data_IF_522981230526
#
_entry.id   IF_522981230526
#
_cell.length_a   1.000
_cell.length_b   1.000
_cell.length_c   1.000
_cell.angle_alpha   90.00
_cell.angle_beta   90.00
_cell.angle_gamma   90.00
#
_symmetry.space_group_name_H-M   'P 1'
#
loop_
_entity.id
_entity.type
_entity.pdbx_description
1 polymer ?
#
# COMPACT_ATOMS: atom_id res chain seq x y z
N UNK A 1 35.35 14.61 13.79
CA UNK A 1 35.51 13.55 12.39
C UNK A 1 35.77 11.99 12.47
N UNK A 2 37.20 12.21 12.98
CA UNK A 2 37.83 11.31 12.60
C UNK A 2 37.76 9.92 13.94
N UNK A 3 37.36 10.87 14.95
CA UNK A 3 37.09 9.55 16.29
C UNK A 3 35.82 8.79 16.05
N UNK A 4 34.89 9.25 15.23
CA UNK A 4 33.76 8.54 15.42
C UNK A 4 33.71 7.89 14.40
N UNK A 5 34.40 7.26 13.16
CA UNK A 5 34.90 6.27 12.17
C UNK A 5 35.53 5.12 13.09
N UNK A 6 36.58 5.50 14.15
CA UNK A 6 36.88 4.54 14.52
C UNK A 6 36.13 3.42 15.65
N UNK A 7 35.35 4.23 16.39
CA UNK A 7 34.15 3.76 17.31
C UNK A 7 33.10 3.29 16.37
N UNK A 8 33.30 3.30 15.24
CA UNK A 8 31.76 2.48 14.75
C UNK A 8 32.69 1.46 14.13
N UNK A 9 33.89 1.14 13.64
CA UNK A 9 34.25 -0.07 13.18
C UNK A 9 34.94 -1.18 14.88
N UNK A 10 34.44 -0.47 15.72
CA UNK A 10 35.17 -1.32 17.02
C UNK A 10 33.82 -2.16 17.39
N UNK A 11 32.62 -1.68 17.06
CA UNK A 11 31.39 -2.06 17.67
C UNK A 11 31.09 -4.11 16.52
N UNK A 12 30.85 -4.90 17.75
CA UNK A 12 30.16 -6.14 17.11
C UNK A 12 29.54 -5.73 16.12
N UNK A 13 29.62 -6.71 15.36
CA UNK A 13 29.01 -7.07 13.79
C UNK A 13 27.58 -7.38 13.83
N UNK A 14 26.83 -7.58 15.53
CA UNK A 14 25.64 -7.79 15.32
C UNK A 14 24.34 -6.33 15.72
N UNK A 15 26.04 -5.17 16.83
CA UNK A 15 25.41 -3.91 16.92
C UNK A 15 25.14 -2.86 15.62
N UNK A 16 26.38 -3.40 15.10
CA UNK A 16 26.87 -2.75 13.62
C UNK A 16 25.49 -2.87 12.65
N UNK A 17 24.46 -4.25 12.29
CA UNK A 17 23.69 -4.60 11.47
C UNK A 17 22.13 -3.79 12.56
N UNK A 18 22.32 -3.60 13.98
CA UNK A 18 21.18 -3.05 14.33
C UNK A 18 21.16 -1.57 14.65
N UNK A 19 22.73 -0.75 13.97
CA UNK A 19 22.47 0.69 13.89
C UNK A 19 22.56 0.81 12.29
N UNK A 20 22.48 0.34 11.58
CA UNK A 20 22.38 0.27 9.99
C UNK A 20 21.18 0.23 9.87
N UNK A 21 20.76 -0.98 10.50
CA UNK A 21 18.71 -0.84 10.39
C UNK A 21 18.01 -0.50 10.88
N UNK A 22 18.66 0.80 11.95
CA UNK A 22 17.89 1.92 12.57
C UNK A 22 18.46 3.42 11.83
N UNK A 23 19.70 3.56 11.46
CA UNK A 23 20.08 4.25 10.29
C UNK A 23 19.44 4.30 9.12
N UNK A 24 18.90 3.20 8.12
CA UNK A 24 18.07 3.07 7.58
C UNK A 24 16.76 3.29 7.30
N UNK A 25 16.39 3.34 8.94
CA UNK A 25 14.84 3.06 8.54
C UNK A 25 14.96 5.03 8.75
N UNK A 26 16.08 5.33 9.50
CA UNK A 26 15.82 7.16 9.88
C UNK A 26 16.14 7.56 8.90
N UNK A 27 16.89 7.29 7.98
CA UNK A 27 17.43 7.84 6.78
C UNK A 27 16.61 7.62 5.77
N UNK A 28 15.31 6.67 5.33
CA UNK A 28 14.55 6.36 4.43
C UNK A 28 14.46 7.81 4.09
N UNK A 29 15.04 8.34 2.54
CA UNK A 29 14.75 9.53 1.31
C UNK A 29 13.36 9.45 1.38
N UNK A 30 12.48 8.39 1.50
CA UNK A 30 10.87 8.53 1.35
C UNK A 30 10.33 8.73 2.29
N UNK A 31 10.47 8.03 3.64
CA UNK A 31 9.84 8.70 4.96
C UNK A 31 10.20 10.00 4.78
N UNK A 32 11.36 10.57 4.61
CA UNK A 32 11.48 11.82 4.86
C UNK A 32 11.13 12.91 4.10
N UNK A 33 11.45 12.93 2.99
CA UNK A 33 10.87 13.41 1.71
C UNK A 33 8.97 13.78 2.03
N UNK A 34 8.32 12.19 2.27
CA UNK A 34 7.18 12.87 2.80
C UNK A 34 6.66 13.20 3.73
N UNK A 35 7.33 13.62 5.01
CA UNK A 35 7.03 14.35 6.44
C UNK A 35 7.28 15.66 5.69
N UNK A 36 8.54 15.78 5.13
CA UNK A 36 9.11 17.24 4.74
C UNK A 36 8.43 18.02 3.93
N UNK A 37 8.13 17.47 2.72
CA UNK A 37 7.55 18.07 1.12
C UNK A 37 5.80 18.03 1.50
N UNK A 38 5.52 19.49 1.09
CA UNK A 38 4.35 19.91 1.07
C UNK A 38 2.85 19.03 0.47
N UNK A 39 2.88 17.72 0.75
CA UNK A 39 1.61 16.86 0.36
C UNK A 39 0.64 16.78 0.94
N UNK A 40 -0.47 17.18 0.15
CA UNK A 40 -1.56 16.94 1.04
C UNK A 40 -2.02 18.59 1.15
N UNK A 41 -1.24 19.40 0.85
CA UNK A 41 -1.35 20.98 1.02
C UNK A 41 -2.65 21.70 0.89
N UNK A 42 -2.75 21.21 -0.31
CA UNK A 42 -4.16 21.49 -1.12
C UNK A 42 -5.81 21.42 -0.17
N UNK A 43 -5.32 20.07 0.78
CA UNK A 43 -6.54 19.55 1.30
C UNK A 43 -6.15 19.99 2.82
N UNK A 44 -5.53 21.11 3.40
CA UNK A 44 -4.71 21.18 4.50
C UNK A 44 -4.06 20.49 5.45
N UNK A 45 -3.28 19.18 4.52
CA UNK A 45 -2.84 18.14 5.40
C UNK A 45 -1.45 18.88 5.65
N UNK A 46 -1.43 18.82 7.33
CA UNK A 46 0.17 19.75 7.76
C UNK A 46 1.23 18.87 8.06
N UNK A 47 2.18 19.34 8.10
CA UNK A 47 3.67 18.51 8.69
C UNK A 47 2.93 17.37 9.72
N UNK A 48 1.80 18.01 11.07
CA UNK A 48 1.51 17.29 11.83
C UNK A 48 0.96 16.03 11.60
N UNK A 49 0.15 16.09 10.42
CA UNK A 49 -0.65 15.46 9.94
C UNK A 49 -0.16 13.94 8.95
N UNK A 50 0.81 14.02 8.18
CA UNK A 50 1.92 13.61 7.70
C UNK A 50 2.52 12.55 8.41
N UNK A 51 2.50 13.24 9.65
CA UNK A 51 3.34 12.28 10.77
C UNK A 51 2.46 11.13 11.28
N UNK A 52 0.90 11.61 11.64
CA UNK A 52 -0.21 10.86 12.14
C UNK A 52 -0.42 9.77 10.78
N UNK A 53 -0.61 10.09 9.40
CA UNK A 53 -0.64 9.57 8.43
C UNK A 53 0.50 7.81 8.32
N UNK A 54 1.57 8.48 8.60
CA UNK A 54 2.64 7.69 8.32
C UNK A 54 2.63 6.75 10.12
N UNK A 55 2.16 6.92 11.22
CA UNK A 55 2.31 6.43 11.70
C UNK A 55 1.12 4.96 11.71
N UNK A 56 -0.13 5.41 11.64
CA UNK A 56 -1.09 4.72 11.09
C UNK A 56 -0.78 3.89 9.74
N UNK A 57 -0.07 3.75 8.97
CA UNK A 57 0.42 3.01 7.73
C UNK A 57 1.65 1.96 8.46
N UNK A 58 2.56 2.55 9.58
CA UNK A 58 3.22 1.67 10.04
C UNK A 58 2.35 0.62 10.88
N UNK A 59 1.36 0.88 11.20
CA UNK A 59 0.22 -0.19 12.06
C UNK A 59 -0.29 -0.90 11.56
N UNK A 60 -0.77 -0.34 10.46
CA UNK A 60 -1.23 -0.85 9.39
C UNK A 60 -0.59 -2.29 8.88
N UNK A 61 0.43 -1.97 8.27
CA UNK A 61 1.14 -3.02 7.88
C UNK A 61 1.86 -4.08 9.23
N UNK A 62 1.97 -3.95 9.97
CA UNK A 62 2.30 -4.52 11.39
C UNK A 62 0.86 -4.99 11.58
N UNK A 63 -0.14 -5.38 11.36
CA UNK A 63 -1.44 -6.36 11.46
C UNK A 63 -1.78 -6.43 10.85
N UNK A 64 -1.79 -6.01 9.51
CA UNK A 64 -2.30 -6.59 8.20
C UNK A 64 -1.38 -7.46 7.41
N UNK A 65 -1.03 -8.27 7.30
CA UNK A 65 -0.50 -8.86 5.99
C UNK A 65 -0.50 -8.48 5.11
N UNK A 66 0.63 -7.70 4.58
CA UNK A 66 0.51 -7.00 3.29
C UNK A 66 1.70 -7.98 1.77
N UNK A 67 0.92 -7.80 0.88
CA UNK A 67 1.99 -8.13 -0.20
C UNK A 67 2.77 -6.62 -1.02
N UNK A 68 2.72 -5.12 -0.32
CA UNK A 68 3.15 -4.12 -0.57
C UNK A 68 4.29 -3.84 0.84
N UNK A 69 5.11 -2.81 0.46
CA UNK A 69 6.46 -2.51 1.25
C UNK A 69 5.73 -1.15 1.85
N UNK A 70 6.61 -0.97 3.05
CA UNK A 70 5.85 0.35 3.57
C UNK A 70 6.19 1.88 2.56
N UNK A 71 7.19 1.73 2.05
CA UNK A 71 7.92 2.20 1.34
C UNK A 71 6.53 2.49 -0.39
N UNK A 72 6.01 1.41 -0.59
CA UNK A 72 4.98 1.23 -1.49
C UNK A 72 3.76 2.42 -1.08
N UNK A 73 3.17 2.33 0.41
CA UNK A 73 2.38 2.98 0.53
C UNK A 73 2.53 4.05 0.64
N UNK A 74 3.88 4.66 1.34
CA UNK A 74 4.06 5.67 1.52
C UNK A 74 4.01 6.87 -0.35
N UNK A 75 4.12 6.21 -0.73
CA UNK A 75 4.52 6.33 -2.43
C UNK A 75 2.72 6.77 -3.01
N UNK A 76 1.97 5.61 -2.75
CA UNK A 76 0.82 5.85 -3.01
C UNK A 76 -0.29 6.40 -2.26
N UNK A 77 -0.19 7.12 -1.05
CA UNK A 77 -0.44 7.98 -0.39
C UNK A 77 0.27 9.50 -0.62
N UNK A 78 1.18 9.46 -1.12
CA UNK A 78 1.64 10.99 -2.03
C UNK A 78 1.06 11.25 -3.39
N UNK A 79 0.76 10.42 -4.13
CA UNK A 79 0.18 10.20 -5.29
C UNK A 79 -1.62 10.61 -5.00
N UNK A 80 -2.02 10.21 -4.22
CA UNK A 80 -3.97 10.62 -3.55
C UNK A 80 -3.55 11.96 -2.88
N UNK A 81 -2.70 12.21 -1.86
CA UNK A 81 -2.65 13.41 -1.59
C UNK A 81 -2.32 14.79 -2.48
N UNK A 82 -1.57 14.27 -4.14
CA UNK A 82 -1.59 15.10 -5.19
C UNK A 82 -2.31 15.41 -6.02
N UNK A 83 -3.56 14.82 -5.86
CA UNK A 83 -4.75 14.43 -6.51
C UNK A 83 -5.29 16.25 -6.53
N UNK A 84 -6.32 16.91 -7.53
CA UNK A 84 -7.13 17.95 -7.36
C UNK A 84 -7.80 18.00 -6.46
N UNK A 85 -7.92 19.36 -5.74
CA UNK A 85 -9.19 19.36 -4.68
C UNK A 85 -10.20 19.08 -5.57
N UNK A 86 -10.65 19.57 -6.45
CA UNK A 86 -12.42 19.29 -7.60
C UNK A 86 -11.85 17.62 -7.81
N UNK A 87 -13.17 16.95 -7.18
CA UNK A 87 -13.50 15.61 -7.03
C UNK A 87 -13.99 15.96 -8.83
N UNK A 88 -12.89 14.59 -9.57
CA UNK A 88 -13.45 13.77 -11.02
C UNK A 88 -13.70 12.82 -11.36
N UNK A 89 -13.67 12.08 -10.07
CA UNK A 89 -13.94 10.31 -10.02
C UNK A 89 -13.75 10.14 -8.83
N UNK A 90 -13.55 8.48 -8.74
CA UNK A 90 -13.58 7.25 -7.64
C UNK A 90 -11.94 6.96 -7.72
N UNK A 91 -11.27 6.51 -6.61
CA UNK A 91 -10.09 5.81 -6.64
C UNK A 91 -10.52 4.37 -6.70
N UNK A 92 -10.01 3.70 -7.29
CA UNK A 92 -10.41 2.25 -7.77
C UNK A 92 -8.82 1.91 -7.31
N UNK A 93 -9.30 0.67 -6.78
CA UNK A 93 -8.36 -0.60 -6.03
C UNK A 93 -8.61 -2.01 -7.14
N UNK A 94 -7.41 -2.62 -7.72
CA UNK A 94 -7.70 -3.83 -8.33
C UNK A 94 -7.14 -5.16 -7.36
N UNK A 95 -7.03 -5.54 -6.45
CA UNK A 95 -6.60 -6.88 -5.78
C UNK A 95 -6.19 -6.15 -4.84
N UNK A 96 -6.92 -6.86 -3.59
CA UNK A 96 -7.00 -5.65 -2.02
C UNK A 96 -6.14 -6.93 -1.22
N UNK A 97 -5.55 -8.43 -1.32
CA UNK A 97 -5.82 -9.29 -0.59
C UNK A 97 -5.99 -9.44 0.83
N UNK A 98 -5.18 -8.63 1.94
CA UNK A 98 -5.97 -9.02 3.20
C UNK A 98 -6.42 -7.25 3.51
N UNK A 99 -6.57 -6.46 2.71
CA UNK A 99 -6.56 -4.97 2.83
C UNK A 99 -6.16 -3.89 3.46
N UNK A 100 -4.58 -4.18 3.65
CA UNK A 100 -3.61 -3.65 4.01
C UNK A 100 -3.50 -2.37 3.20
N UNK A 101 -3.08 -2.48 2.02
CA UNK A 101 -3.17 -1.02 0.83
C UNK A 101 -4.53 -0.39 0.86
N UNK A 102 -5.85 -1.45 1.08
CA UNK A 102 -7.31 -0.79 1.08
C UNK A 102 -7.26 0.02 2.27
N UNK A 103 -7.34 -0.22 3.28
CA UNK A 103 -6.91 0.18 4.72
C UNK A 103 -5.99 1.48 4.57
N UNK A 104 -4.90 2.21 4.32
CA UNK A 104 -4.33 3.22 3.52
C UNK A 104 -4.85 3.74 2.80
N UNK A 105 -5.52 3.25 1.64
CA UNK A 105 -5.90 4.28 0.68
C UNK A 105 -7.42 5.07 0.96
N UNK A 106 -8.16 4.05 2.03
CA UNK A 106 -9.41 4.24 2.59
C UNK A 106 -9.22 6.02 3.83
N UNK A 107 -8.28 5.61 4.36
CA UNK A 107 -7.77 6.88 5.35
C UNK A 107 -7.87 8.01 4.39
N UNK A 108 -6.79 8.24 2.95
CA UNK A 108 -6.71 9.53 2.42
C UNK A 108 -7.93 9.68 1.98
N UNK A 109 -8.17 8.32 1.44
CA UNK A 109 -9.60 8.77 0.52
C UNK A 109 -10.92 9.83 1.43
N UNK A 110 -10.83 8.97 2.72
CA UNK A 110 -11.87 10.39 3.99
C UNK A 110 -10.64 11.64 3.87
N UNK A 111 -9.70 11.93 3.65
CA UNK A 111 -8.99 13.04 3.96
C UNK A 111 -8.76 14.14 2.75
N UNK A 112 -9.11 13.41 1.38
CA UNK A 112 -9.32 13.94 0.38
C UNK A 112 -10.90 14.12 -0.28
N UNK A 113 -11.82 13.75 0.25
CA UNK A 113 -13.29 13.21 -0.11
C UNK A 113 -13.37 12.85 -1.39
N UNK A 114 -12.96 11.44 -1.04
CA UNK A 114 -13.36 10.51 -2.14
C UNK A 114 -13.83 8.99 -2.06
N UNK A 115 -14.16 8.57 -2.63
CA UNK A 115 -14.54 7.35 -2.40
C UNK A 115 -13.75 5.79 -2.96
N UNK A 116 -13.76 5.41 -2.49
CA UNK A 116 -12.77 4.24 -3.20
C UNK A 116 -13.62 2.55 -3.54
N UNK A 117 -13.50 2.39 -4.58
CA UNK A 117 -13.88 1.28 -4.84
C UNK A 117 -12.77 0.13 -5.44
N UNK A 118 -13.36 -0.77 -4.58
CA UNK A 118 -12.68 -2.19 -4.36
C UNK A 118 -12.98 -3.69 -5.00
N UNK A 119 -12.16 -3.80 -6.34
CA UNK A 119 -12.26 -5.06 -7.02
C UNK A 119 -11.42 -6.29 -6.28
N UNK A 120 -11.87 -7.01 -6.40
CA UNK A 120 -11.01 -8.57 -5.41
C UNK A 120 -11.96 -9.81 -5.82
N UNK A 121 -11.81 -11.00 -6.13
CA UNK A 121 -11.91 -12.13 -5.92
C UNK A 121 -12.97 -12.51 -4.94
N UNK A 122 -12.07 -12.28 -3.51
CA UNK A 122 -12.15 -12.61 -2.18
C UNK A 122 -11.91 -14.15 -2.29
N UNK A 123 -10.90 -14.65 -3.50
CA UNK A 123 -10.78 -16.07 -3.18
C UNK A 123 -9.64 -16.23 -3.74
N UNK A 124 -8.65 -15.32 -3.77
CA UNK A 124 -7.00 -15.31 -4.32
C UNK A 124 -7.28 -15.50 -6.15
N UNK A 125 -5.84 -16.06 -6.49
CA UNK A 125 -5.59 -16.14 -7.56
C UNK A 125 -6.48 -17.02 -8.03
N UNK A 126 -6.75 -16.68 -10.01
CA UNK A 126 -8.01 -17.64 -10.52
C UNK A 126 -6.57 -18.95 -10.80
N UNK A 127 -7.31 -19.68 -11.41
CA UNK A 127 -6.73 -21.70 -11.74
C UNK A 127 -5.81 -20.85 -13.07
N UNK A 128 -4.82 -20.79 -13.01
CA UNK A 128 -3.73 -20.33 -14.17
C UNK A 128 -4.01 -21.41 -15.68
N UNK A 129 -4.61 -20.78 -16.38
CA UNK A 129 -5.05 -21.18 -17.62
C UNK A 129 -3.66 -21.28 -18.88
N UNK A 130 -2.97 -20.36 -18.62
CA UNK A 130 -1.64 -20.13 -18.95
C UNK A 130 -0.84 -21.04 -19.20
N UNK A 131 -0.61 -22.57 -18.52
CA UNK A 131 0.21 -23.05 -18.13
C UNK A 131 1.94 -22.81 -18.33
N UNK A 132 2.33 -22.29 -17.59
CA UNK A 132 4.23 -21.97 -17.96
C UNK A 132 4.32 -20.79 -18.72
N UNK A 133 4.17 -19.47 -18.37
CA UNK A 133 4.96 -18.54 -18.39
C UNK A 133 6.33 -18.37 -18.64
N UNK A 134 7.23 -18.87 -19.85
CA UNK A 134 8.57 -18.35 -19.79
C UNK A 134 8.71 -16.44 -18.97
N UNK A 135 9.59 -16.95 -18.16
CA UNK A 135 9.70 -15.66 -17.71
C UNK A 135 10.88 -14.91 -18.57
N UNK A 136 11.00 -13.81 -18.98
CA UNK A 136 11.86 -12.81 -19.47
C UNK A 136 13.62 -13.75 -19.48
N UNK A 137 13.67 -14.35 -18.69
CA UNK A 137 15.18 -14.80 -18.86
C UNK A 137 14.98 -16.25 -18.62
N UNK A 138 14.04 -17.24 -19.21
CA UNK A 138 14.06 -18.64 -19.58
C UNK A 138 14.82 -19.21 -18.57
N UNK A 139 14.68 -18.67 -17.18
CA UNK A 139 14.90 -19.29 -16.15
C UNK A 139 13.09 -20.07 -15.86
N UNK A 140 13.47 -21.21 -15.67
CA UNK A 140 12.03 -22.01 -14.80
C UNK A 140 11.98 -21.89 -13.38
N UNK A 141 11.18 -20.41 -12.78
CA UNK A 141 11.27 -20.26 -11.57
C UNK A 141 10.29 -21.12 -10.98
N UNK A 142 10.19 -22.36 -10.39
CA UNK A 142 9.41 -23.44 -10.03
C UNK A 142 8.75 -22.41 -8.95
N UNK A 143 8.32 -21.41 -8.75
CA UNK A 143 7.19 -21.00 -8.18
C UNK A 143 5.97 -20.33 -9.14
N UNK A 144 5.49 -21.39 -9.45
CA UNK A 144 3.69 -21.56 -10.09
C UNK A 144 2.83 -20.70 -8.91
N UNK A 145 2.14 -19.72 -8.97
CA UNK A 145 1.37 -19.34 -8.70
C UNK A 145 0.06 -20.00 -8.98
N UNK A 146 -0.23 -20.63 -7.67
CA UNK A 146 -1.22 -21.70 -7.30
C UNK A 146 -2.40 -20.85 -7.19
N UNK A 147 -3.81 -21.50 -6.99
CA UNK A 147 -4.99 -20.99 -7.37
C UNK A 147 -5.22 -20.92 -5.93
N UNK A 148 -5.89 -19.66 -5.32
CA UNK A 148 -5.73 -19.24 -3.93
C UNK A 148 -5.03 -18.50 -3.20
N UNK A 149 -3.84 -18.59 -3.69
CA UNK A 149 -2.52 -17.49 -3.46
C UNK A 149 -3.09 -16.38 -3.46
N UNK A 150 -2.55 -15.08 -2.58
CA UNK A 150 -2.88 -13.79 -2.02
C UNK A 150 -4.92 -13.90 -1.85
N UNK A 151 -4.81 -14.41 -0.90
CA UNK A 151 -6.81 -14.95 -0.73
C UNK A 151 -6.58 -13.93 0.51
N UNK A 152 -7.45 -13.19 0.62
CA UNK A 152 -8.52 -12.15 1.85
C UNK A 152 -9.59 -12.52 1.42
N UNK A 153 -10.52 -13.12 2.28
CA UNK A 153 -11.98 -13.14 2.06
C UNK A 153 -12.46 -11.17 2.74
N UNK A 154 -13.38 -11.24 2.03
CA UNK A 154 -14.48 -9.95 2.24
C UNK A 154 -14.43 -9.88 3.99
N UNK A 155 -15.06 -10.77 4.84
CA UNK A 155 -15.40 -10.00 6.17
C UNK A 155 -13.86 -9.69 6.66
N UNK A 156 -12.81 -10.37 6.56
CA UNK A 156 -11.69 -10.51 6.93
C UNK A 156 -11.15 -8.80 6.35
N UNK A 157 -11.12 -8.25 5.14
CA UNK A 157 -11.04 -7.19 4.65
C UNK A 157 -11.71 -6.31 5.27
N UNK A 158 -12.89 -6.41 4.95
CA UNK A 158 -14.13 -5.62 5.75
C UNK A 158 -13.65 -4.83 6.93
N UNK A 159 -13.21 -6.32 8.24
CA UNK A 159 -12.64 -6.49 9.30
C UNK A 159 -11.55 -5.11 9.80
N UNK A 160 -10.53 -5.40 8.76
CA UNK A 160 -9.65 -4.83 8.71
C UNK A 160 -9.39 -3.38 8.38
N UNK A 161 -10.31 -3.07 7.59
CA UNK A 161 -10.10 -1.43 7.08
C UNK A 161 -11.36 -0.76 8.27
N UNK A 162 -12.07 -1.53 8.65
CA UNK A 162 -13.12 -0.90 9.71
C UNK A 162 -11.98 -0.46 10.86
N UNK A 163 -11.20 -1.53 11.40
CA UNK A 163 -10.03 -1.54 12.44
C UNK A 163 -9.04 -0.51 11.81
N UNK A 164 -8.58 -0.25 11.01
CA UNK A 164 -7.65 0.25 10.51
C UNK A 164 -7.54 1.96 9.58
N UNK A 165 -8.60 1.46 8.85
CA UNK A 165 -8.93 2.04 7.73
C UNK A 165 -9.99 3.19 7.81
N UNK A 166 -11.00 3.58 7.10
CA UNK A 166 -12.54 4.18 6.78
C UNK A 166 -13.28 3.43 5.57
N UNK A 167 -14.11 2.55 6.59
CA UNK A 167 -14.64 1.72 6.17
C UNK A 167 -15.93 2.69 5.31
N UNK A 168 -15.93 3.36 5.80
CA UNK A 168 -17.62 4.39 5.21
C UNK A 168 -17.12 4.97 3.93
N UNK A 169 -15.98 5.13 3.45
CA UNK A 169 -15.92 5.94 1.92
C UNK A 169 -15.66 4.31 1.03
N UNK A 170 -16.00 2.94 1.31
CA UNK A 170 -15.07 1.90 0.35
C UNK A 170 -16.40 1.50 -0.21
N UNK A 171 -16.34 0.69 -1.22
CA UNK A 171 -17.41 0.35 -2.26
C UNK A 171 -16.72 -1.27 -2.30
N UNK A 172 -17.58 -2.33 -2.16
CA UNK A 172 -16.62 -3.52 -2.62
C UNK A 172 -17.36 -3.82 -3.88
N UNK A 173 -16.77 -4.49 -4.86
CA UNK A 173 -17.23 -5.62 -6.05
C UNK A 173 -16.40 -6.86 -6.25
N UNK A 174 -17.01 -7.32 -5.43
CA UNK A 174 -17.23 -8.98 -5.84
C UNK A 174 -16.65 -9.84 -6.86
N UNK A 175 -15.84 -10.38 -6.94
CA UNK A 175 -15.56 -11.27 -8.52
C UNK A 175 -14.24 -11.27 -9.53
N UNK A 176 -13.89 -11.99 -9.87
CA UNK A 176 -12.73 -12.18 -11.00
C UNK A 176 -12.71 -10.80 -11.83
N UNK A 177 -11.84 -10.21 -11.92
CA UNK A 177 -11.76 -8.73 -12.99
C UNK A 177 -12.35 -9.17 -14.52
N UNK A 178 -12.20 -10.14 -14.97
CA UNK A 178 -12.77 -10.53 -16.29
C UNK A 178 -14.75 -10.25 -16.17
N UNK A 179 -15.08 -10.79 -14.95
CA UNK A 179 -16.64 -10.61 -14.84
C UNK A 179 -16.68 -9.11 -14.50
N UNK A 180 -16.24 -8.45 -13.25
CA UNK A 180 -16.47 -7.32 -12.78
C UNK A 180 -16.08 -5.79 -13.72
N UNK A 181 -14.68 -5.93 -14.39
CA UNK A 181 -14.54 -4.73 -14.38
C UNK A 181 -15.10 -3.94 -15.78
N UNK A 182 -15.41 -5.16 -16.81
CA UNK A 182 -16.16 -4.73 -18.33
C UNK A 182 -17.67 -3.88 -17.62
N UNK A 183 -18.29 -4.26 -16.43
CA UNK A 183 -19.67 -3.58 -15.58
C UNK A 183 -19.04 -2.16 -14.95
N UNK A 184 -17.84 -1.42 -15.16
CA UNK A 184 -17.31 -0.48 -14.54
C UNK A 184 -18.16 0.48 -16.04
N UNK A 185 -18.84 1.60 -14.99
CA UNK A 185 -19.13 2.90 -15.87
C UNK A 185 -18.84 4.21 -14.40
N UNK A 186 -18.04 3.95 -13.35
CA UNK A 186 -17.69 4.93 -12.58
C UNK A 186 -16.55 5.58 -13.42
N UNK A 187 -16.37 7.08 -13.84
CA UNK A 187 -15.37 7.80 -13.72
C UNK A 187 -14.05 7.41 -12.67
N UNK A 188 -12.72 7.21 -13.00
CA UNK A 188 -11.59 6.41 -12.40
C UNK A 188 -10.59 7.83 -12.30
N UNK A 189 -10.62 8.76 -11.23
CA UNK A 189 -9.21 9.56 -10.81
C UNK A 189 -8.19 9.11 -10.34
N UNK A 190 -8.04 8.02 -9.55
CA UNK A 190 -6.88 6.71 -9.53
C UNK A 190 -7.24 5.42 -9.62
N UNK A 191 -6.13 4.70 -9.77
CA UNK A 191 -6.44 3.44 -10.33
C UNK A 191 -4.85 2.87 -9.39
N UNK A 192 -4.97 1.97 -8.87
CA UNK A 192 -3.85 1.25 -8.15
C UNK A 192 -3.90 -0.32 -8.33
N UNK A 193 -3.40 -1.01 -8.72
CA UNK A 193 -3.08 -2.54 -9.20
C UNK A 193 -1.97 -3.12 -8.66
#
# INVERSE_FOLDING_TARGET
MKNFKLFYYSLPSFVFVIIKYLFSRLHNPIIYNFINQEHGKNFGVSKKDRIKILKKIIKIINHINSATSLESHIVLVKYLLSLPKIKKGYVVECGCFKGASSATISIICKIIDRELIIYDSFEGLPKNADGKRANYLHLSLKEEYKRGMYRGDLATVKKNIEKFGNIEVCKFRKGFFEKTLPNHKEKIEFIFL
#
